data_IF_136853046283
#
_entry.id   IF_136853046283
#
_cell.length_a   1.000
_cell.length_b   1.000
_cell.length_c   1.000
_cell.angle_alpha   90.00
_cell.angle_beta   90.00
_cell.angle_gamma   90.00
#
_symmetry.space_group_name_H-M   'P 1'
#
loop_
_entity.id
_entity.type
_entity.pdbx_description
1 polymer ?
#
# COMPACT_ATOMS: atom_id res chain seq x y z
N UNK A 1 9.91 6.20 -20.94
CA UNK A 1 9.09 4.84 -20.20
C UNK A 1 7.70 4.77 -19.83
N UNK A 2 6.49 3.60 -20.07
CA UNK A 2 5.34 3.63 -19.62
C UNK A 2 5.41 3.43 -18.29
N UNK A 3 4.66 4.47 -17.55
CA UNK A 3 4.23 4.31 -15.75
C UNK A 3 3.56 3.08 -15.67
N UNK A 4 4.64 2.43 -14.56
CA UNK A 4 3.97 1.12 -14.17
C UNK A 4 2.94 1.71 -12.76
N UNK A 5 2.08 0.52 -12.48
CA UNK A 5 1.61 0.88 -11.29
C UNK A 5 1.64 -0.34 -10.52
N UNK A 6 2.59 -0.16 -9.12
CA UNK A 6 3.42 -1.26 -8.48
C UNK A 6 2.46 -1.47 -6.98
N UNK A 7 1.98 -2.53 -6.97
CA UNK A 7 1.68 -3.15 -5.38
C UNK A 7 3.03 -3.22 -4.49
N UNK A 8 3.27 -2.44 -3.58
CA UNK A 8 4.36 -2.97 -2.41
C UNK A 8 3.18 -3.10 -0.83
N UNK A 9 3.59 -4.36 -0.66
CA UNK A 9 2.38 -4.41 0.77
C UNK A 9 3.50 -5.27 1.52
N UNK A 10 2.89 -5.85 2.73
CA UNK A 10 3.55 -6.46 3.86
C UNK A 10 2.54 -7.54 4.11
N UNK A 11 2.79 -8.42 4.52
CA UNK A 11 1.98 -9.70 4.51
C UNK A 11 3.01 -10.67 5.09
N UNK A 12 2.28 -11.55 5.78
CA UNK A 12 2.60 -12.71 6.56
C UNK A 12 2.95 -13.66 5.73
N UNK A 13 3.85 -14.55 6.65
CA UNK A 13 4.43 -15.37 5.99
C UNK A 13 3.20 -16.30 5.52
N UNK A 14 2.26 -16.75 5.68
CA UNK A 14 0.64 -17.66 5.53
C UNK A 14 0.34 -16.79 4.57
N UNK A 15 0.23 -15.08 3.92
CA UNK A 15 -0.65 -14.46 3.35
C UNK A 15 -1.46 -14.02 3.87
N UNK A 16 -1.57 -13.03 5.19
CA UNK A 16 -2.52 -11.86 5.44
C UNK A 16 -1.34 -10.99 5.91
N UNK A 17 -2.88 -10.13 5.75
CA UNK A 17 -2.25 -8.30 5.66
C UNK A 17 -3.05 -8.04 6.94
N UNK A 18 -3.64 -8.33 7.64
CA UNK A 18 -4.33 -8.56 9.61
C UNK A 18 -4.32 -9.93 9.99
N UNK A 19 -4.47 -9.84 10.96
CA UNK A 19 -4.46 -10.77 11.81
C UNK A 19 -6.30 -10.73 11.76
N UNK A 20 -6.85 -11.70 12.74
CA UNK A 20 -7.78 -12.11 12.92
C UNK A 20 -9.07 -11.20 13.94
N UNK A 21 -7.94 -10.67 14.86
CA UNK A 21 -8.94 -9.76 15.62
C UNK A 21 -8.53 -8.04 14.87
N UNK A 22 -9.63 -7.29 14.82
CA UNK A 22 -9.56 -6.62 14.24
C UNK A 22 -7.81 -5.02 14.86
N UNK A 23 -7.22 -5.16 14.10
CA UNK A 23 -6.15 -4.04 14.89
C UNK A 23 -4.77 -4.40 15.07
N UNK A 24 -5.14 -5.74 15.12
CA UNK A 24 -3.59 -6.49 14.98
C UNK A 24 -2.55 -5.95 13.68
N UNK A 25 -2.28 -5.33 13.54
CA UNK A 25 -0.85 -4.71 12.76
C UNK A 25 0.64 -4.52 13.44
N UNK A 26 0.69 -4.75 14.71
CA UNK A 26 2.01 -4.74 15.76
C UNK A 26 2.81 -5.70 15.11
N UNK A 27 2.84 -6.27 14.25
CA UNK A 27 3.80 -7.72 13.33
C UNK A 27 4.55 -6.60 12.44
N UNK A 28 4.12 -5.24 12.41
CA UNK A 28 4.69 -4.41 10.94
C UNK A 28 5.64 -3.53 11.61
N UNK A 29 7.29 -3.44 11.48
CA UNK A 29 8.06 -2.89 12.14
C UNK A 29 7.60 -1.28 11.76
N UNK A 30 8.01 -1.14 10.00
CA UNK A 30 7.22 0.30 9.74
C UNK A 30 6.39 0.57 8.37
N UNK A 31 5.12 1.08 8.77
CA UNK A 31 4.10 0.85 7.47
C UNK A 31 4.91 1.69 6.38
N UNK A 32 5.96 2.92 6.32
CA UNK A 32 6.61 3.23 5.41
C UNK A 32 7.62 2.30 4.57
N UNK A 33 8.21 1.17 5.05
CA UNK A 33 9.23 0.60 4.44
C UNK A 33 8.82 0.14 3.19
N UNK A 34 7.26 -0.36 2.39
CA UNK A 34 6.80 -0.70 1.49
C UNK A 34 7.10 0.11 0.42
N UNK A 35 7.65 1.53 0.46
CA UNK A 35 7.82 2.77 -0.24
C UNK A 35 9.35 2.79 -0.74
N UNK A 36 9.90 2.35 -0.07
CA UNK A 36 11.28 2.71 -0.58
C UNK A 36 11.45 1.46 -1.63
N UNK A 37 10.54 0.46 -2.19
CA UNK A 37 10.82 -0.91 -2.62
C UNK A 37 9.87 -0.30 -4.21
N UNK A 38 9.42 0.82 -4.30
CA UNK A 38 9.36 1.52 -5.42
C UNK A 38 10.36 2.81 -6.00
N UNK A 39 10.70 2.78 -7.02
CA UNK A 39 11.21 4.09 -7.50
C UNK A 39 10.45 5.15 -8.36
N UNK A 40 10.56 6.31 -8.26
CA UNK A 40 9.95 7.55 -8.39
C UNK A 40 8.63 6.90 -8.59
N UNK A 41 8.11 7.32 -6.82
CA UNK A 41 6.50 7.40 -6.82
C UNK A 41 6.07 9.20 -7.25
N UNK A 42 5.24 9.19 -7.62
CA UNK A 42 4.80 10.76 -8.24
C UNK A 42 2.89 10.23 -8.12
N UNK A 43 2.17 9.29 -8.21
CA UNK A 43 1.15 9.03 -7.29
C UNK A 43 1.02 7.76 -6.19
N UNK A 44 -0.68 8.04 -5.44
CA UNK A 44 -0.69 7.23 -4.66
C UNK A 44 -2.00 6.33 -5.03
N UNK A 45 -1.98 5.27 -4.80
CA UNK A 45 -3.36 4.63 -4.94
C UNK A 45 -4.19 3.45 -3.97
N UNK A 46 -5.09 4.17 -3.09
CA UNK A 46 -5.47 3.06 -1.84
C UNK A 46 -6.99 2.81 -2.12
N UNK A 47 -7.15 2.12 -0.85
CA UNK A 47 -8.88 1.59 -0.85
C UNK A 47 -9.50 2.57 -0.11
N UNK A 48 -11.00 2.52 -0.40
CA UNK A 48 -11.43 3.22 0.60
C UNK A 48 -11.41 2.84 2.22
N UNK A 49 -12.02 1.23 2.47
CA UNK A 49 -11.56 0.75 3.47
C UNK A 49 -10.04 1.06 4.70
N UNK A 50 -9.26 1.25 3.64
CA UNK A 50 -7.69 1.50 4.55
C UNK A 50 -7.72 2.81 4.67
N UNK A 51 -8.19 4.12 3.93
CA UNK A 51 -7.75 5.06 3.96
C UNK A 51 -8.30 6.19 5.23
N UNK A 52 -9.14 5.89 6.00
CA UNK A 52 -9.47 6.46 7.14
C UNK A 52 -8.42 6.58 8.17
N UNK A 53 -8.12 5.38 8.61
CA UNK A 53 -6.77 5.05 8.91
C UNK A 53 -5.38 5.71 8.63
N UNK A 54 -5.08 5.41 7.27
CA UNK A 54 -3.69 5.79 6.65
C UNK A 54 -3.91 7.22 6.39
N UNK A 55 -4.95 8.43 6.61
CA UNK A 55 -5.05 9.24 6.61
C UNK A 55 -4.63 10.00 8.18
N UNK A 56 -5.24 9.26 9.00
CA UNK A 56 -5.29 9.60 10.39
C UNK A 56 -4.08 10.28 10.80
N UNK A 57 -3.41 8.69 10.19
CA UNK A 57 -1.91 8.19 10.97
C UNK A 57 -0.69 9.15 10.55
N UNK A 58 -0.68 9.45 9.20
CA UNK A 58 0.18 9.73 8.34
C UNK A 58 -0.07 11.19 8.66
N UNK A 59 -1.48 11.91 8.76
CA UNK A 59 -1.57 13.51 9.11
C UNK A 59 -0.87 13.56 10.41
N UNK A 60 -1.05 12.73 11.14
CA UNK A 60 -0.52 13.23 12.70
C UNK A 60 0.75 13.30 12.81
N UNK A 61 1.48 12.43 11.93
CA UNK A 61 3.26 12.59 12.13
C UNK A 61 3.55 13.90 11.16
N UNK A 62 2.76 14.04 10.29
CA UNK A 62 3.34 15.26 9.28
C UNK A 62 2.93 16.26 10.11
N UNK A 63 1.51 16.88 10.84
CA UNK A 63 1.33 18.09 11.72
C UNK A 63 2.37 17.80 13.12
N UNK A 64 2.92 16.68 13.89
CA UNK A 64 4.17 17.04 15.09
C UNK A 64 4.72 15.55 14.43
N UNK A 65 5.66 15.72 14.35
CA UNK A 65 6.67 14.37 13.73
C UNK A 65 7.52 14.02 15.61
N UNK A 66 6.62 14.62 16.67
CA UNK A 66 7.59 14.73 17.65
C UNK A 66 6.84 13.87 19.18
N UNK A 67 5.48 13.52 18.06
CA UNK A 67 4.13 12.90 19.30
C UNK A 67 4.05 11.70 18.68
N UNK A 68 3.68 10.94 19.73
CA UNK A 68 3.35 9.23 19.34
C UNK A 68 1.81 9.50 18.55
N UNK A 69 2.18 8.80 16.97
CA UNK A 69 0.59 9.18 16.65
C UNK A 69 -0.13 8.00 16.87
N UNK A 70 -1.01 8.36 16.25
CA UNK A 70 -2.23 6.92 16.66
C UNK A 70 -1.83 5.34 16.02
N UNK A 71 -2.55 4.64 16.55
CA UNK A 71 -2.18 2.87 16.79
C UNK A 71 -0.64 2.86 17.02
N UNK A 72 0.49 3.63 17.14
CA UNK A 72 1.51 3.22 18.07
C UNK A 72 1.95 3.74 19.39
N UNK A 73 2.81 3.34 20.01
CA UNK A 73 2.92 3.52 21.14
C UNK A 73 4.58 4.21 21.27
N UNK A 74 5.17 4.64 20.29
CA UNK A 74 6.56 5.07 20.03
C UNK A 74 6.51 6.67 19.08
N UNK A 75 7.31 7.31 19.24
CA UNK A 75 7.23 8.60 18.03
C UNK A 75 8.24 7.89 16.56
N UNK A 76 7.33 8.52 15.38
CA UNK A 76 7.93 8.37 14.75
C UNK A 76 9.43 8.24 14.03
N UNK A 77 9.80 7.05 13.31
CA UNK A 77 10.97 7.26 12.67
C UNK A 77 11.29 7.98 11.86
N UNK A 78 12.26 8.89 11.43
CA UNK A 78 12.76 9.50 10.35
C UNK A 78 12.39 8.98 8.75
N UNK A 79 12.40 7.96 8.67
CA UNK A 79 11.91 7.21 7.59
C UNK A 79 10.03 7.00 7.36
N UNK A 80 9.75 7.13 8.71
CA UNK A 80 7.89 7.71 8.82
C UNK A 80 7.80 9.39 8.34
N UNK A 81 8.95 10.12 8.72
CA UNK A 81 8.68 11.65 8.70
C UNK A 81 8.76 11.49 7.45
N UNK A 82 9.25 11.05 6.65
CA UNK A 82 9.98 11.27 5.15
C UNK A 82 8.26 11.46 4.35
N UNK A 83 7.98 9.90 4.32
CA UNK A 83 6.90 9.38 4.01
C UNK A 83 5.47 10.27 4.07
N UNK A 84 5.77 10.72 5.60
CA UNK A 84 4.34 11.75 5.85
C UNK A 84 4.37 12.90 4.85
N UNK A 85 5.90 13.52 4.81
CA UNK A 85 6.02 14.26 3.94
C UNK A 85 5.81 14.50 2.39
N UNK A 86 6.53 13.43 1.67
CA UNK A 86 6.13 12.53 0.85
C UNK A 86 4.85 12.36 0.10
N UNK A 87 3.88 11.50 1.26
CA UNK A 87 2.48 11.90 1.13
C UNK A 87 1.74 13.16 1.05
N UNK A 88 2.22 13.78 1.70
CA UNK A 88 1.28 15.15 2.11
C UNK A 88 1.29 15.68 0.56
N UNK A 89 2.53 15.61 -0.38
CA UNK A 89 2.92 16.41 -1.42
C UNK A 89 2.16 15.46 -2.71
N UNK A 90 2.24 14.15 -2.56
CA UNK A 90 2.08 13.53 -3.34
C UNK A 90 0.11 13.06 -3.96
N UNK A 91 0.02 12.92 -4.75
CA UNK A 91 -1.66 12.75 -5.13
C UNK A 91 -1.87 11.57 -4.58
N UNK A 92 -3.15 11.45 -4.19
CA UNK A 92 -3.73 10.31 -3.71
C UNK A 92 -5.19 9.90 -4.04
N UNK A 93 -5.02 8.98 -5.05
CA UNK A 93 -6.87 8.19 -5.38
C UNK A 93 -7.25 7.60 -4.60
N UNK A 94 -8.15 7.48 -3.75
CA UNK A 94 -9.26 7.24 -3.18
C UNK A 94 -10.40 6.23 -3.57
N UNK A 95 -9.88 4.63 -3.70
CA UNK A 95 -11.06 4.14 -4.96
C UNK A 95 -12.12 3.59 -4.23
N UNK A 96 -13.19 4.05 -4.19
CA UNK A 96 -14.67 4.10 -3.29
C UNK A 96 -16.02 4.61 -3.82
N UNK A 97 -17.09 3.95 -4.40
CA UNK A 97 -18.23 3.64 -4.50
C UNK A 97 -18.80 4.64 -3.59
N UNK A 98 -18.67 4.51 -2.24
CA UNK A 98 -19.66 5.01 -1.33
C UNK A 98 -18.82 6.12 0.03
N UNK A 99 -17.45 6.25 -0.32
CA UNK A 99 -17.24 6.98 0.49
C UNK A 99 -17.33 8.61 -0.12
N UNK A 100 -17.59 9.77 0.57
CA UNK A 100 -18.50 10.92 0.05
C UNK A 100 -17.66 12.01 0.59
N UNK A 101 -16.10 11.88 1.14
CA UNK A 101 -15.20 12.94 0.79
C UNK A 101 -13.72 12.32 1.10
N UNK A 102 -12.89 13.11 0.93
CA UNK A 102 -10.92 12.73 1.30
C UNK A 102 -10.91 13.83 2.16
N UNK A 103 -9.92 14.29 3.17
CA UNK A 103 -9.85 14.88 3.70
C UNK A 103 -8.28 15.35 3.70
N UNK A 104 -7.08 14.12 3.45
CA UNK A 104 -5.93 14.21 4.08
C UNK A 104 -5.48 13.48 2.97
N UNK A 105 -4.24 13.46 1.94
CA UNK A 105 -4.00 14.98 1.68
C UNK A 105 -4.53 15.86 1.14
N UNK A 106 -4.65 16.82 0.94
CA UNK A 106 -4.99 17.84 -0.02
C UNK A 106 -5.27 17.44 -1.86
N UNK A 107 -4.36 16.84 -1.74
CA UNK A 107 -4.18 16.28 -3.22
C UNK A 107 -4.84 15.01 -3.22
N UNK A 108 -5.46 14.88 -2.35
CA UNK A 108 -5.99 13.54 -2.48
C UNK A 108 -7.40 13.62 -3.36
N UNK A 109 -8.41 12.86 -3.77
CA UNK A 109 -9.47 12.75 -5.02
C UNK A 109 -10.05 11.20 -4.68
N UNK A 110 -11.31 11.40 -4.80
CA UNK A 110 -11.77 10.01 -4.67
C UNK A 110 -12.10 9.51 -6.42
N UNK A 111 -11.86 8.27 -6.62
CA UNK A 111 -12.35 7.55 -7.91
C UNK A 111 -13.28 6.44 -7.54
N UNK A 112 -14.26 6.59 -8.29
CA UNK A 112 -15.56 5.80 -8.25
C UNK A 112 -15.45 4.71 -9.34
N UNK A 113 -14.79 4.38 -10.17
CA UNK A 113 -14.15 3.67 -11.64
C UNK A 113 -12.98 3.33 -11.66
N UNK A 114 -12.61 2.04 -11.35
CA UNK A 114 -11.23 2.01 -11.77
C UNK A 114 -10.39 1.13 -12.94
N UNK A 115 -12.01 2.03 -14.17
CA UNK A 115 -11.27 2.07 -15.19
C UNK A 115 -10.56 3.98 -15.30
N UNK A 116 -10.94 4.38 -14.81
CA UNK A 116 -10.25 6.21 -14.50
C UNK A 116 -8.94 5.68 -14.32
N UNK A 117 -8.03 4.71 -13.65
CA UNK A 117 -6.82 4.55 -13.24
C UNK A 117 -6.25 3.92 -14.55
N UNK A 118 -6.89 3.21 -15.41
CA UNK A 118 -6.56 3.04 -16.34
C UNK A 118 -5.67 4.09 -17.66
N UNK A 119 -6.68 5.16 -17.24
CA UNK A 119 -6.36 6.22 -18.34
C UNK A 119 -5.53 7.28 -17.53
N UNK A 120 -5.52 7.43 -16.08
CA UNK A 120 -4.12 7.54 -15.34
C UNK A 120 -2.70 7.04 -15.69
N UNK A 121 -2.84 6.06 -15.79
CA UNK A 121 -1.94 5.07 -15.76
C UNK A 121 -1.07 5.52 -17.27
N UNK A 122 -2.26 5.51 -18.38
CA UNK A 122 -1.65 5.39 -19.74
C UNK A 122 -0.94 7.35 -20.28
N UNK A 123 -1.17 8.42 -19.23
CA UNK A 123 -0.55 9.59 -18.90
C UNK A 123 0.62 9.07 -18.46
N UNK A 124 1.21 10.92 -19.26
CA UNK A 124 3.14 10.99 -18.95
C UNK A 124 3.40 10.85 -17.39
N UNK A 125 4.42 10.40 -16.77
CA UNK A 125 4.23 10.53 -15.15
C UNK A 125 5.13 9.67 -14.34
N UNK A 126 5.74 9.14 -13.38
CA UNK A 126 6.54 8.62 -12.40
C UNK A 126 5.56 7.33 -12.20
N UNK A 127 5.88 6.03 -11.25
CA UNK A 127 5.33 4.92 -11.12
C UNK A 127 3.75 5.68 -9.69
N UNK A 128 2.69 4.84 -10.10
CA UNK A 128 2.07 5.28 -9.12
C UNK A 128 1.74 3.41 -8.20
N UNK A 129 1.78 4.10 -6.71
CA UNK A 129 2.06 3.14 -6.25
C UNK A 129 0.65 2.54 -5.01
N UNK A 130 0.51 1.57 -5.36
CA UNK A 130 -0.87 0.79 -4.82
C UNK A 130 -0.25 0.85 -3.19
N UNK A 131 -0.80 1.02 -2.34
CA UNK A 131 -0.53 0.76 -0.54
C UNK A 131 -1.36 0.04 -0.30
N UNK A 132 -2.75 -0.43 -0.88
CA UNK A 132 -3.65 -1.20 -0.54
C UNK A 132 -4.74 -0.82 -0.18
N UNK A 133 -6.04 -1.11 0.50
CA UNK A 133 -5.82 -3.09 0.96
C UNK A 133 -6.16 -3.81 0.27
N UNK A 134 -6.64 -5.27 0.75
CA UNK A 134 -6.63 -6.53 -0.67
C UNK A 134 -7.39 -6.69 -0.79
N UNK A 135 -8.82 -5.92 -0.91
CA UNK A 135 -9.84 -5.63 -1.93
C UNK A 135 -9.59 -4.78 -3.22
N UNK A 136 -8.50 -4.01 -3.24
CA UNK A 136 -8.33 -2.72 -4.11
C UNK A 136 -7.39 -3.73 -4.44
N UNK A 137 -6.15 -4.40 -3.98
CA UNK A 137 -4.94 -4.72 -4.81
C UNK A 137 -5.97 -6.23 -5.80
N UNK A 138 -6.51 -6.89 -5.07
CA UNK A 138 -7.96 -8.14 -5.76
C UNK A 138 -7.81 -7.34 -7.16
N UNK A 139 -9.25 -6.28 -6.73
CA UNK A 139 -9.73 -5.62 -7.83
C UNK A 139 -8.90 -4.92 -9.31
N UNK A 140 -7.25 -4.34 -8.75
CA UNK A 140 -7.03 -3.88 -9.97
C UNK A 140 -6.13 -5.45 -10.81
N UNK A 141 -5.70 -6.28 -9.61
CA UNK A 141 -4.91 -7.35 -10.41
C UNK A 141 -6.24 -7.79 -11.63
N UNK A 142 -7.16 -8.59 -10.98
CA UNK A 142 -8.77 -8.41 -11.81
C UNK A 142 -8.47 -8.07 -13.19
N UNK A 143 -8.25 -6.30 -13.32
CA UNK A 143 -8.37 -5.75 -13.78
C UNK A 143 -6.97 -5.52 -14.78
N UNK A 144 -6.38 -6.21 -14.56
CA UNK A 144 -5.05 -6.40 -15.43
C UNK A 144 -4.06 -5.03 -15.44
N UNK A 145 -4.33 -4.11 -14.20
CA UNK A 145 -3.74 -3.39 -14.04
C UNK A 145 -2.36 -2.97 -12.93
N UNK A 146 -2.16 -3.91 -12.33
CA UNK A 146 -1.02 -4.01 -11.33
C UNK A 146 0.11 -4.63 -12.84
N UNK A 147 1.13 -3.94 -12.46
CA UNK A 147 2.14 -3.84 -13.31
C UNK A 147 3.38 -4.90 -12.44
N UNK A 148 3.49 -4.76 -11.02
CA UNK A 148 4.76 -5.51 -10.42
C UNK A 148 3.89 -5.70 -8.59
N UNK A 149 4.03 -6.69 -8.49
CA UNK A 149 3.87 -6.86 -7.14
C UNK A 149 5.06 -6.96 -6.20
N UNK A 150 5.16 -6.44 -4.86
CA UNK A 150 6.73 -6.21 -4.24
C UNK A 150 6.01 -6.71 -3.00
N UNK A 151 6.30 -7.58 -2.63
CA UNK A 151 6.11 -7.98 -0.91
C UNK A 151 6.79 -8.48 -0.33
N UNK A 152 6.60 -7.75 1.25
CA UNK A 152 7.58 -7.55 2.10
C UNK A 152 6.92 -8.90 2.86
N UNK A 153 7.90 -10.54 2.48
CA UNK A 153 6.79 -11.28 3.37
C UNK A 153 7.55 -11.69 4.66
N UNK A 154 6.52 -10.87 6.15
CA UNK A 154 6.94 -11.24 7.37
C UNK A 154 7.22 -12.51 7.81
N UNK A 155 8.13 -13.06 8.76
CA UNK A 155 8.36 -14.37 9.36
C UNK A 155 7.47 -14.41 10.65
N UNK A 156 6.17 -14.53 10.07
CA UNK A 156 5.03 -14.80 11.65
C UNK A 156 3.94 -15.33 10.64
N UNK A 157 3.37 -16.09 11.18
CA UNK A 157 1.84 -16.99 11.25
C UNK A 157 1.29 -16.47 11.86
N UNK A 158 -0.01 -15.81 10.71
CA UNK A 158 -1.18 -15.19 11.67
C UNK A 158 -2.68 -16.18 11.82
N UNK A 159 -2.54 -16.75 11.04
CA UNK A 159 -3.37 -18.44 11.79
C UNK A 159 -5.03 -18.15 10.80
N UNK A 160 -5.01 -16.55 10.31
CA UNK A 160 -6.56 -16.21 9.91
C UNK A 160 -6.30 -14.73 9.39
N UNK A 161 -7.80 -14.26 9.41
CA UNK A 161 -7.60 -12.61 9.06
C UNK A 161 -7.78 -12.38 7.57
N UNK A 162 -7.38 -11.49 6.98
CA UNK A 162 -7.25 -10.87 5.64
C UNK A 162 -6.70 -11.01 4.99
N UNK A 163 -6.79 -12.37 4.33
CA UNK A 163 -5.94 -12.96 2.72
C UNK A 163 -5.55 -11.78 1.87
N UNK A 164 -4.33 -11.34 1.76
CA UNK A 164 -3.83 -10.50 0.64
C UNK A 164 -4.53 -10.90 -1.18
N UNK A 165 -4.89 -12.05 -0.99
CA UNK A 165 -5.31 -12.67 -2.45
C UNK A 165 -6.66 -13.26 -2.50
N UNK A 166 -7.28 -13.08 -1.31
CA UNK A 166 -8.71 -13.86 -1.67
C UNK A 166 -9.96 -13.57 -2.49
N UNK A 167 -9.58 -11.98 -3.08
CA UNK A 167 -10.61 -11.27 -4.13
C UNK A 167 -10.10 -11.99 -5.39
N UNK A 168 -8.77 -12.33 -5.60
CA UNK A 168 -8.61 -12.79 -7.09
C UNK A 168 -8.96 -14.04 -7.55
N UNK A 169 -10.02 -13.46 -8.65
CA UNK A 169 -10.73 -14.57 -9.51
C UNK A 169 -10.52 -15.18 -10.50
N UNK A 170 -9.34 -15.43 -10.62
CA UNK A 170 -8.64 -16.08 -11.58
C UNK A 170 -6.88 -16.60 -11.69
N UNK A 171 -7.11 -17.70 -12.21
CA UNK A 171 -5.69 -17.79 -12.21
C UNK A 171 -4.33 -16.83 -12.76
N UNK A 172 -3.20 -16.51 -11.86
CA UNK A 172 -2.18 -15.98 -12.75
C UNK A 172 -0.90 -16.51 -12.28
N UNK A 173 -0.12 -16.67 -13.63
CA UNK A 173 1.32 -17.19 -13.63
C UNK A 173 2.06 -15.58 -13.57
N UNK A 174 3.18 -15.68 -12.38
CA UNK A 174 3.63 -14.31 -11.98
C UNK A 174 5.14 -14.77 -12.20
N UNK A 175 5.95 -13.53 -12.81
CA UNK A 175 7.21 -14.27 -13.18
C UNK A 175 8.32 -13.55 -12.32
N UNK A 176 8.90 -13.93 -11.51
CA UNK A 176 10.25 -13.68 -10.20
C UNK A 176 10.66 -12.87 -10.69
N UNK A 177 10.91 -11.96 -10.62
CA UNK A 177 12.17 -11.00 -10.94
C UNK A 177 13.57 -10.73 -9.97
N UNK A 178 13.56 -10.79 -8.67
CA UNK A 178 14.58 -10.40 -7.38
C UNK A 178 13.49 -11.13 -6.27
N UNK A 179 14.78 -11.45 -5.45
CA UNK A 179 13.94 -11.65 -4.30
C UNK A 179 15.42 -11.11 -3.53
N UNK A 180 15.11 -11.12 -2.49
CA UNK A 180 15.80 -10.39 -1.02
C UNK A 180 15.62 -11.18 0.14
N UNK A 181 16.53 -11.15 0.95
CA UNK A 181 16.63 -11.51 2.45
C UNK A 181 17.15 -10.04 3.26
N UNK A 182 16.70 -9.92 4.13
CA UNK A 182 17.19 -9.18 5.32
C UNK A 182 17.53 -9.53 6.33
N UNK A 183 17.84 -9.28 7.61
CA UNK A 183 18.91 -9.32 8.85
C UNK A 183 17.64 -9.61 9.73
N UNK A 184 16.20 -8.99 9.63
CA UNK A 184 15.28 -9.00 10.51
C UNK A 184 14.39 -10.61 10.15
N UNK A 185 14.95 -11.35 9.39
CA UNK A 185 14.71 -12.43 8.68
C UNK A 185 13.14 -12.46 7.74
N UNK A 186 12.89 -11.14 7.35
CA UNK A 186 12.16 -10.87 6.02
C UNK A 186 12.25 -11.46 4.77
N UNK A 187 11.34 -11.19 3.98
CA UNK A 187 11.89 -11.81 2.47
C UNK A 187 11.10 -11.05 1.72
N UNK A 188 11.75 -9.80 0.34
CA UNK A 188 11.22 -9.21 -0.18
C UNK A 188 11.23 -10.33 -1.49
N UNK A 189 10.11 -9.96 -1.65
CA UNK A 189 9.53 -10.33 -3.32
C UNK A 189 9.03 -9.54 -4.41
N UNK A 190 9.74 -10.00 -5.48
CA UNK A 190 9.35 -8.82 -6.77
C UNK A 190 8.67 -9.52 -7.88
N UNK A 191 7.71 -9.67 -7.78
CA UNK A 191 6.78 -10.13 -9.70
C UNK A 191 6.55 -8.96 -10.34
N UNK A 192 6.68 -9.87 -11.38
CA UNK A 192 6.12 -9.17 -12.97
C UNK A 192 4.75 -9.66 -13.03
N UNK A 193 3.46 -9.01 -12.90
CA UNK A 193 2.05 -9.82 -13.28
C UNK A 193 2.21 -10.04 -14.96
#
# INVERSE_FOLDING_TARGET
MSRKMIAALQVSLDGFTQGPDRGEADWVDSWADAIELIPEVDTFVQGAGMYPGYGEYWQAIYADPRRVPPYQTRIPSDREIAYAQLAAKTPHFVVSTTLKSVAWPPTARIIRDIAELRTIKGQAGKNMYVVGGATLVASLLNADLIDELRLIVHPILLGGGKALFAGVNKRRLLNLVQTESTKSGRVILTYRT
#
